data_IF_365508601102
#
_entry.id   IF_365508601102
#
_cell.length_a   1.000
_cell.length_b   1.000
_cell.length_c   1.000
_cell.angle_alpha   90.00
_cell.angle_beta   90.00
_cell.angle_gamma   90.00
#
_symmetry.space_group_name_H-M   'P 1'
#
loop_
_entity.id
_entity.type
_entity.pdbx_description
1 polymer ?
#
# COMPACT_ATOMS: atom_id res chain seq x y z
N UNK A 1 -8.61 -4.64 5.89
CA UNK A 1 -9.92 -5.12 5.68
C UNK A 1 -10.82 -3.78 4.80
N UNK A 2 -10.78 -3.44 3.56
CA UNK A 2 -11.54 -2.79 2.80
C UNK A 2 -12.53 -4.02 2.03
N UNK A 3 -13.55 -3.11 1.55
CA UNK A 3 -14.57 -4.14 0.43
C UNK A 3 -13.74 -4.95 -0.56
N UNK A 4 -14.28 -6.26 -0.89
CA UNK A 4 -13.63 -6.86 -1.93
C UNK A 4 -14.74 -7.12 -2.69
N UNK A 5 -14.58 -6.88 -3.75
CA UNK A 5 -16.23 -7.17 -4.82
C UNK A 5 -15.46 -7.78 -6.15
N UNK A 6 -15.59 -8.99 -6.88
CA UNK A 6 -14.63 -9.51 -7.72
C UNK A 6 -13.78 -9.27 -7.84
N UNK A 7 -12.45 -9.56 -6.86
CA UNK A 7 -10.69 -9.29 -6.75
C UNK A 7 -10.41 -7.95 -6.92
N UNK A 8 -11.56 -6.92 -6.44
CA UNK A 8 -11.10 -5.41 -6.87
C UNK A 8 -11.06 -4.81 -5.49
N UNK A 9 -10.43 -4.13 -4.83
CA UNK A 9 -10.77 -3.36 -3.69
C UNK A 9 -11.06 -2.35 -4.03
N UNK A 10 -12.26 -2.33 -2.49
CA UNK A 10 -13.09 -0.99 -3.20
C UNK A 10 -13.12 0.12 -1.28
N UNK A 11 -12.79 1.36 -1.73
CA UNK A 11 -13.28 1.74 -0.42
C UNK A 11 -13.90 3.63 -0.71
N UNK A 12 -14.37 4.15 0.37
CA UNK A 12 -15.06 5.62 0.65
C UNK A 12 -14.07 6.15 -0.16
N UNK A 13 -14.85 7.54 -0.20
CA UNK A 13 -13.37 8.39 -1.20
C UNK A 13 -12.74 9.42 0.42
N UNK A 14 -13.97 9.00 1.52
CA UNK A 14 -13.03 9.88 2.48
C UNK A 14 -12.17 8.84 3.35
N UNK A 15 -12.05 7.61 2.77
CA UNK A 15 -10.98 6.68 3.18
C UNK A 15 -10.08 6.36 2.90
N UNK A 16 -9.94 6.70 1.25
CA UNK A 16 -9.22 7.01 0.24
C UNK A 16 -7.91 8.20 0.73
N UNK A 17 -8.74 9.29 0.92
CA UNK A 17 -8.10 10.11 1.53
C UNK A 17 -7.67 10.35 2.58
N UNK A 18 -8.37 10.03 3.48
CA UNK A 18 -7.73 9.46 4.96
C UNK A 18 -6.67 8.69 5.26
N UNK A 19 -6.45 7.66 4.18
CA UNK A 19 -5.86 6.77 4.47
C UNK A 19 -6.02 5.52 5.32
N UNK A 20 -7.52 5.52 5.57
CA UNK A 20 -8.29 4.73 6.43
C UNK A 20 -9.20 3.51 5.58
N UNK A 21 -8.18 3.40 4.64
CA UNK A 21 -9.05 2.36 3.58
C UNK A 21 -8.70 1.17 4.09
N UNK A 22 -7.39 0.24 4.71
CA UNK A 22 -7.31 -0.59 5.35
C UNK A 22 -8.39 -0.91 6.26
N UNK A 23 -9.58 -0.15 6.78
CA UNK A 23 -10.62 -0.81 7.92
C UNK A 23 -12.31 0.00 7.28
N UNK A 24 -12.05 0.27 5.80
CA UNK A 24 -13.53 0.58 5.42
C UNK A 24 -14.64 -0.37 5.36
N UNK A 25 -15.59 0.78 6.14
CA UNK A 25 -16.67 -0.48 6.16
C UNK A 25 -18.03 0.51 5.68
N UNK A 26 -17.74 1.52 5.13
CA UNK A 26 -18.84 2.49 4.97
C UNK A 26 -19.79 1.77 3.54
N UNK A 27 -20.65 1.27 4.00
CA UNK A 27 -21.81 0.86 2.72
C UNK A 27 -22.55 1.85 1.98
N UNK A 28 -22.61 3.30 2.85
CA UNK A 28 -23.56 4.32 2.71
C UNK A 28 -22.92 5.28 2.09
N UNK A 29 -21.65 5.00 1.53
CA UNK A 29 -21.15 6.47 0.54
C UNK A 29 -20.70 5.53 -0.34
N UNK A 30 -20.49 6.30 -1.74
CA UNK A 30 -19.83 6.38 -3.09
C UNK A 30 -18.54 5.10 -2.38
N UNK A 31 -18.52 4.01 -3.01
CA UNK A 31 -17.33 2.99 -3.24
C UNK A 31 -16.74 3.44 -4.29
N UNK A 32 -15.24 3.67 -4.31
CA UNK A 32 -14.11 3.83 -5.46
C UNK A 32 -13.53 2.43 -5.72
N UNK A 33 -12.78 1.82 -7.01
CA UNK A 33 -12.09 1.02 -6.64
C UNK A 33 -10.78 1.62 -6.48
N UNK A 34 -9.57 0.46 -6.05
CA UNK A 34 -8.58 0.78 -5.53
C UNK A 34 -7.97 -0.10 -6.04
N UNK A 35 -6.99 0.51 -6.73
CA UNK A 35 -5.86 -0.14 -7.11
C UNK A 35 -4.37 -0.77 -5.95
N UNK A 36 -4.01 -1.83 -6.19
CA UNK A 36 -3.11 -2.01 -5.18
C UNK A 36 -1.86 -1.18 -5.00
N UNK A 37 -1.91 -0.63 -3.66
CA UNK A 37 -0.74 0.79 -3.56
C UNK A 37 0.82 -0.47 -3.99
N UNK A 38 1.35 -0.14 -4.82
CA UNK A 38 3.06 -0.72 -4.79
C UNK A 38 3.36 0.92 -5.24
N UNK A 39 4.31 2.09 -4.13
CA UNK A 39 5.50 2.51 -4.81
C UNK A 39 6.00 0.81 -5.04
N UNK A 40 6.92 0.99 -6.46
CA UNK A 40 7.74 -0.23 -6.80
C UNK A 40 8.99 0.18 -5.69
N UNK A 41 9.54 -0.60 -4.95
CA UNK A 41 10.59 -0.81 -4.04
C UNK A 41 11.98 -0.11 -4.82
N UNK A 42 12.62 0.97 -4.35
CA UNK A 42 13.34 1.86 -4.72
C UNK A 42 14.59 1.55 -4.42
N UNK A 43 14.71 0.52 -4.00
CA UNK A 43 16.04 -0.70 -3.42
C UNK A 43 16.30 -2.11 -3.63
N UNK A 44 17.11 -1.50 -4.33
CA UNK A 44 17.29 -3.64 -4.80
C UNK A 44 17.28 -4.99 -3.64
N UNK A 45 17.09 -6.14 -4.25
CA UNK A 45 17.15 -7.07 -3.37
C UNK A 45 18.25 -7.02 -2.04
N UNK A 46 19.54 -6.96 -2.96
CA UNK A 46 20.68 -6.81 -2.02
C UNK A 46 21.15 -5.85 -1.62
N UNK A 47 20.80 -4.10 -1.78
CA UNK A 47 20.55 -3.22 -0.62
C UNK A 47 19.76 -3.27 0.52
N UNK A 48 18.47 -4.54 0.09
CA UNK A 48 17.32 -4.38 1.47
C UNK A 48 18.22 -5.61 2.04
N UNK A 49 18.80 -6.63 1.89
CA UNK A 49 19.34 -7.13 2.56
C UNK A 49 20.17 -7.10 3.77
N UNK A 50 21.62 -6.19 3.27
CA UNK A 50 22.78 -5.70 3.69
C UNK A 50 22.22 -4.81 4.67
N UNK A 51 21.28 -3.96 4.21
CA UNK A 51 19.91 -3.26 5.49
C UNK A 51 19.23 -4.18 6.42
N UNK A 52 18.99 -5.54 6.50
CA UNK A 52 18.21 -6.18 7.47
C UNK A 52 19.45 -6.73 8.18
N UNK A 53 20.48 -7.13 7.53
CA UNK A 53 21.70 -8.03 8.25
C UNK A 53 22.26 -7.52 8.86
N UNK A 54 23.33 -5.75 8.19
CA UNK A 54 24.01 -5.49 8.91
C UNK A 54 23.75 -3.67 9.19
N UNK A 55 22.21 -3.07 9.21
CA UNK A 55 21.75 -1.83 9.65
C UNK A 55 22.99 -1.02 8.25
N UNK A 56 23.16 -1.18 7.83
CA UNK A 56 24.30 -0.35 6.43
C UNK A 56 23.12 0.62 5.66
N UNK A 57 22.81 1.94 6.57
CA UNK A 57 22.38 2.91 5.47
C UNK A 57 22.67 3.68 4.57
N UNK A 58 23.07 2.72 3.04
CA UNK A 58 23.94 3.13 2.60
C UNK A 58 22.67 3.60 1.16
N UNK A 59 22.82 4.68 0.46
CA UNK A 59 22.01 4.90 -0.91
C UNK A 59 22.36 3.26 -1.58
N UNK A 60 20.95 3.34 -2.42
CA UNK A 60 21.46 1.97 -3.61
C UNK A 60 21.42 3.39 -4.68
N UNK A 61 22.53 2.77 -5.43
CA UNK A 61 23.23 3.53 -6.69
C UNK A 61 23.24 2.42 -7.44
N UNK A 62 22.26 1.26 -7.14
CA UNK A 62 22.04 0.53 -8.22
C UNK A 62 20.83 0.77 -8.67
#
# INVERSE_FOLDING_TARGET
MTVLVSGNKYACESCVRGHRVSKCQHVNRPLQQINNRGRPISQCEHCRSSRQSRSAHNRCDC
#
